data_IF_627702688783
#
_entry.id   IF_627702688783
#
_cell.length_a   1.000
_cell.length_b   1.000
_cell.length_c   1.000
_cell.angle_alpha   90.00
_cell.angle_beta   90.00
_cell.angle_gamma   90.00
#
_symmetry.space_group_name_H-M   'P 1'
#
loop_
_entity.id
_entity.type
_entity.pdbx_description
1 polymer ?
#
# COMPACT_ATOMS: atom_id res chain seq x y z
N UNK A 1 4.62 -26.29 -0.19
CA UNK A 1 4.75 -25.33 -1.59
C UNK A 1 3.86 -24.48 -1.50
N UNK A 2 2.72 -24.03 -0.91
CA UNK A 2 2.17 -23.25 -0.26
C UNK A 2 2.69 -21.55 -0.08
N UNK A 3 3.64 -21.69 0.61
CA UNK A 3 4.25 -20.62 1.54
C UNK A 3 5.30 -20.11 0.75
N UNK A 4 6.13 -20.11 -0.72
CA UNK A 4 6.60 -19.77 -1.14
C UNK A 4 5.70 -18.91 -2.19
N UNK A 5 4.30 -19.75 -2.64
CA UNK A 5 3.86 -19.33 -3.56
C UNK A 5 3.10 -18.14 -3.48
N UNK A 6 2.25 -17.93 -2.06
CA UNK A 6 2.25 -16.92 -1.03
C UNK A 6 3.37 -15.69 -0.89
N UNK A 7 4.27 -15.82 -0.73
CA UNK A 7 5.49 -14.64 -0.64
C UNK A 7 5.22 -14.19 -2.08
N UNK A 8 5.60 -15.10 -3.16
CA UNK A 8 5.71 -14.76 -5.06
C UNK A 8 4.87 -13.72 -5.01
N UNK A 9 3.37 -14.42 -4.84
CA UNK A 9 2.36 -13.35 -5.07
C UNK A 9 1.96 -12.01 -4.20
N UNK A 10 2.54 -12.01 -3.02
CA UNK A 10 2.25 -10.82 -2.60
C UNK A 10 3.41 -9.56 -2.84
N UNK A 11 4.58 -10.68 -3.61
CA UNK A 11 5.39 -9.59 -3.75
C UNK A 11 5.10 -8.72 -5.13
N UNK A 12 4.72 -9.65 -6.40
CA UNK A 12 4.07 -9.30 -7.49
C UNK A 12 3.07 -7.93 -6.78
N UNK A 13 1.85 -8.27 -6.19
CA UNK A 13 1.43 -7.18 -5.66
C UNK A 13 1.44 -6.01 -5.37
N UNK A 14 2.38 -6.29 -4.36
CA UNK A 14 2.90 -5.18 -3.69
C UNK A 14 3.92 -4.46 -4.41
N UNK A 15 4.86 -4.72 -5.60
CA UNK A 15 5.10 -4.04 -6.15
C UNK A 15 4.51 -3.25 -7.46
N UNK A 16 3.03 -3.94 -7.93
CA UNK A 16 2.11 -3.16 -8.75
C UNK A 16 1.93 -2.35 -7.56
N UNK A 17 1.34 -2.06 -6.53
CA UNK A 17 0.79 -1.23 -5.78
C UNK A 17 1.78 -0.21 -5.24
N UNK A 18 2.69 -0.98 -4.55
CA UNK A 18 3.89 0.17 -4.47
C UNK A 18 4.27 0.54 -5.32
N UNK A 19 4.88 0.75 -6.18
CA UNK A 19 5.81 0.69 -7.56
C UNK A 19 4.29 2.06 -7.92
N UNK A 20 2.84 2.07 -8.06
CA UNK A 20 2.39 3.04 -8.65
C UNK A 20 2.13 4.45 -7.49
N UNK A 21 2.27 3.86 -6.34
CA UNK A 21 2.30 5.22 -5.35
C UNK A 21 3.83 5.77 -5.43
N UNK A 22 4.59 5.10 -5.51
CA UNK A 22 6.14 5.61 -5.52
C UNK A 22 5.97 6.73 -6.79
N UNK A 23 5.79 6.05 -8.18
CA UNK A 23 5.04 6.57 -9.46
C UNK A 23 4.21 7.66 -9.22
N UNK A 24 3.17 7.84 -8.48
CA UNK A 24 2.21 9.12 -8.18
C UNK A 24 3.38 10.25 -7.41
N UNK A 25 3.72 9.57 -6.15
CA UNK A 25 4.28 10.37 -5.68
C UNK A 25 5.62 11.36 -5.71
N UNK A 26 6.62 10.49 -6.10
CA UNK A 26 7.69 10.67 -6.40
C UNK A 26 8.05 11.27 -8.19
N UNK A 27 7.64 11.18 -8.79
CA UNK A 27 7.48 11.19 -10.16
C UNK A 27 6.68 12.34 -10.96
N UNK A 28 5.20 12.18 -10.72
CA UNK A 28 3.86 12.59 -11.38
C UNK A 28 4.01 13.77 -10.67
N UNK A 29 4.33 13.69 -8.98
CA UNK A 29 3.65 15.52 -8.85
C UNK A 29 5.13 16.30 -8.83
N UNK A 30 6.65 15.81 -8.77
CA UNK A 30 7.53 16.40 -9.56
C UNK A 30 7.37 17.08 -10.65
N UNK A 31 6.25 16.86 -11.93
CA UNK A 31 6.25 16.97 -13.20
C UNK A 31 4.99 18.10 -13.38
N UNK A 32 4.26 18.11 -11.91
CA UNK A 32 3.31 19.35 -11.65
C UNK A 32 3.39 20.51 -12.15
N UNK A 33 4.63 20.90 -12.23
CA UNK A 33 5.07 22.92 -11.94
C UNK A 33 5.02 23.13 -14.14
N UNK A 34 5.84 22.13 -14.25
CA UNK A 34 6.08 22.58 -15.44
C UNK A 34 5.54 21.88 -16.58
N UNK A 35 4.31 21.21 -16.53
CA UNK A 35 3.01 21.09 -17.23
C UNK A 35 2.02 21.72 -17.22
N UNK A 36 1.91 22.68 -16.43
CA UNK A 36 0.92 23.77 -16.24
C UNK A 36 -0.28 23.03 -15.86
N UNK A 37 -1.36 23.44 -14.89
CA UNK A 37 -2.75 22.69 -14.17
C UNK A 37 -3.48 21.93 -15.72
N UNK A 38 -3.81 22.08 -16.30
CA UNK A 38 -4.93 21.79 -16.99
C UNK A 38 -4.25 20.40 -17.80
N UNK A 39 -2.83 20.09 -18.71
CA UNK A 39 -2.41 19.05 -18.92
C UNK A 39 -2.34 18.11 -17.60
N UNK A 40 -2.28 18.78 -16.35
CA UNK A 40 -1.75 17.83 -15.61
C UNK A 40 -2.92 17.17 -15.04
N UNK A 41 -4.39 17.81 -14.62
CA UNK A 41 -5.69 17.56 -14.43
C UNK A 41 -6.17 16.11 -15.78
N UNK A 42 -5.41 16.18 -16.88
CA UNK A 42 -5.66 15.12 -17.50
C UNK A 42 -5.44 14.20 -17.42
N UNK A 43 -3.69 13.95 -16.81
CA UNK A 43 -2.92 13.19 -16.95
C UNK A 43 -3.32 12.03 -15.88
N UNK A 44 -3.87 13.00 -14.58
CA UNK A 44 -4.11 12.38 -13.67
C UNK A 44 -5.66 11.74 -13.73
N UNK A 45 -6.29 11.88 -14.54
CA UNK A 45 -7.31 11.98 -14.71
C UNK A 45 -7.49 10.24 -15.51
N UNK A 46 -6.75 10.35 -16.67
CA UNK A 46 -6.31 9.40 -17.26
C UNK A 46 -5.41 7.95 -16.28
N UNK A 47 -4.44 8.30 -16.01
CA UNK A 47 -3.77 7.87 -14.53
C UNK A 47 -4.75 7.02 -13.40
N UNK A 48 -5.58 7.95 -13.01
CA UNK A 48 -6.45 7.42 -12.02
C UNK A 48 -7.59 6.56 -12.58
N UNK A 49 -7.78 6.74 -13.62
CA UNK A 49 -9.10 5.92 -14.50
C UNK A 49 -8.30 4.32 -14.43
N UNK A 50 -7.21 4.48 -14.66
CA UNK A 50 -6.77 3.09 -14.98
C UNK A 50 -6.25 2.61 -13.75
N UNK A 51 -5.39 3.38 -13.15
CA UNK A 51 -5.26 3.13 -11.24
C UNK A 51 -6.84 2.06 -10.82
N UNK A 52 -7.70 2.88 -10.64
CA UNK A 52 -9.29 2.47 -10.16
C UNK A 52 -9.78 0.55 -11.00
N UNK A 53 -9.20 0.98 -12.19
CA UNK A 53 -9.05 -0.90 -12.51
C UNK A 53 -8.65 -1.93 -12.58
N UNK A 54 -7.27 -1.13 -11.97
CA UNK A 54 -6.28 -2.61 -11.70
C UNK A 54 -6.08 -2.48 -10.52
N UNK A 55 -5.71 -1.74 -9.64
CA UNK A 55 -5.76 -1.09 -8.42
C UNK A 55 -6.28 -2.62 -7.06
N UNK A 56 -7.68 -2.19 -7.18
CA UNK A 56 -8.65 -3.70 -6.48
C UNK A 56 -7.89 -5.29 -6.82
N UNK A 57 -7.26 -5.05 -7.96
CA UNK A 57 -6.77 -6.80 -7.89
C UNK A 57 -5.73 -7.00 -7.27
N UNK A 58 -4.99 -5.88 -7.25
CA UNK A 58 -3.68 -6.23 -6.72
C UNK A 58 -3.61 -6.29 -5.28
N UNK A 59 -4.83 -5.32 -4.60
CA UNK A 59 -4.84 -5.20 -2.52
C UNK A 59 -5.89 -6.64 -2.82
N UNK A 60 -6.59 -7.20 -3.58
CA UNK A 60 -6.69 -8.55 -3.14
C UNK A 60 -6.03 -9.36 -3.07
N UNK A 61 -5.28 -9.44 -3.86
CA UNK A 61 -4.11 -10.42 -4.34
C UNK A 61 -3.13 -10.56 -2.71
N UNK A 62 -2.44 -8.61 -2.82
CA UNK A 62 -2.16 -8.71 -1.38
C UNK A 62 -2.36 -8.80 -0.51
N UNK A 63 -3.19 -8.87 -0.05
CA UNK A 63 -3.93 -9.36 1.02
C UNK A 63 -4.50 -10.46 1.62
N UNK A 64 -5.07 -11.32 0.48
CA UNK A 64 -4.92 -12.43 0.31
C UNK A 64 -3.87 -13.28 0.61
N UNK A 65 -3.23 -13.25 0.03
CA UNK A 65 -1.06 -13.73 -0.06
C UNK A 65 -0.96 -13.05 1.38
N UNK A 66 -1.28 -11.92 2.29
CA UNK A 66 -0.60 -11.55 2.96
C UNK A 66 -1.42 -12.63 4.83
N UNK A 67 -2.77 -12.61 4.47
CA UNK A 67 -3.70 -13.23 5.48
C UNK A 67 -3.14 -14.88 5.50
N UNK A 68 -2.59 -15.01 4.18
CA UNK A 68 -2.34 -16.66 4.08
C UNK A 68 -1.15 -16.93 4.52
N UNK A 69 -0.02 -15.74 4.78
CA UNK A 69 1.16 -15.98 5.21
C UNK A 69 1.39 -15.51 6.63
N UNK A 70 0.05 -14.42 7.31
CA UNK A 70 0.17 -14.41 8.57
C UNK A 70 -0.23 -15.34 9.43
N UNK A 71 -1.19 -16.40 8.28
CA UNK A 71 -1.70 -17.56 9.38
C UNK A 71 -0.81 -18.19 9.48
N UNK A 72 0.49 -18.94 9.48
CA UNK A 72 1.96 -19.53 9.83
C UNK A 72 2.05 -19.02 11.07
N UNK A 73 1.94 -17.68 11.19
CA UNK A 73 2.68 -16.57 12.43
C UNK A 73 1.24 -16.61 13.70
N UNK A 74 -0.17 -17.41 13.50
CA UNK A 74 -0.94 -17.19 14.58
C UNK A 74 -0.68 -17.58 15.76
N UNK A 75 0.42 -18.44 16.24
CA UNK A 75 1.06 -18.48 17.77
C UNK A 75 1.99 -17.11 18.16
N UNK A 76 2.43 -16.57 16.93
CA UNK A 76 3.52 -15.22 17.10
C UNK A 76 2.73 -14.23 17.79
N UNK A 77 1.41 -14.77 16.66
CA UNK A 77 0.24 -13.46 16.63
C UNK A 77 -0.78 -13.20 17.39
N UNK A 78 -1.19 -14.62 18.51
CA UNK A 78 -1.30 -14.83 19.99
C UNK A 78 -0.72 -13.79 20.95
N UNK A 79 0.60 -13.51 21.09
CA UNK A 79 1.84 -13.06 21.70
C UNK A 79 2.42 -12.02 21.20
N UNK A 80 1.56 -10.47 20.91
CA UNK A 80 2.09 -9.77 20.40
C UNK A 80 3.56 -9.07 20.87
N UNK A 81 3.66 -9.24 22.26
CA UNK A 81 4.52 -8.69 22.75
C UNK A 81 5.74 -9.61 23.09
N UNK A 82 5.29 -11.05 22.92
CA UNK A 82 6.91 -11.86 23.30
C UNK A 82 7.59 -12.20 22.91
N UNK A 83 8.08 -11.17 21.88
CA UNK A 83 9.12 -10.95 20.53
C UNK A 83 9.18 -10.13 19.74
N UNK A 84 10.29 -9.32 20.06
CA UNK A 84 10.37 -8.18 18.41
C UNK A 84 9.95 -8.70 17.37
N UNK A 85 10.07 -9.55 16.79
CA UNK A 85 9.25 -10.31 15.02
C UNK A 85 7.85 -10.09 15.58
N UNK A 86 7.17 -11.21 16.82
CA UNK A 86 5.46 -10.25 16.75
C UNK A 86 5.05 -9.18 16.77
N UNK A 87 5.85 -8.25 17.53
CA UNK A 87 5.43 -6.95 17.59
C UNK A 87 5.67 -6.29 16.42
N UNK A 88 6.82 -6.39 15.54
CA UNK A 88 6.88 -5.72 14.63
C UNK A 88 5.96 -6.59 13.24
N UNK A 89 5.75 -7.32 13.60
CA UNK A 89 4.73 -7.55 12.37
C UNK A 89 3.33 -7.41 12.97
N UNK A 90 2.77 -7.17 13.65
CA UNK A 90 1.44 -6.52 14.12
C UNK A 90 1.51 -4.89 14.19
N UNK A 91 2.45 -4.45 14.00
CA UNK A 91 2.47 -3.25 13.32
C UNK A 91 2.55 -3.16 12.26
N UNK A 92 3.24 -4.22 11.32
CA UNK A 92 3.14 -4.25 10.02
C UNK A 92 1.37 -4.71 9.70
N UNK A 93 0.74 -5.45 10.25
CA UNK A 93 -0.32 -5.92 9.96
C UNK A 93 -1.30 -4.49 10.20
N UNK A 94 -1.27 -3.33 11.19
CA UNK A 94 -2.00 -2.30 11.45
C UNK A 94 -1.50 -1.31 10.56
N UNK A 95 -0.83 -1.56 10.15
CA UNK A 95 -0.39 -0.35 9.09
C UNK A 95 -0.58 -0.47 7.70
N UNK A 96 -0.59 -1.91 7.53
CA UNK A 96 -1.32 -2.54 5.92
C UNK A 96 -2.47 -2.47 6.29
N UNK A 97 -3.59 -2.62 6.93
CA UNK A 97 -4.92 -2.32 7.30
C UNK A 97 -5.36 -0.81 7.47
N UNK A 98 -4.44 -0.14 7.51
CA UNK A 98 -4.78 1.62 7.58
C UNK A 98 -4.29 2.28 6.02
N UNK A 99 -3.44 1.32 5.39
CA UNK A 99 -3.56 1.66 3.67
C UNK A 99 -4.85 1.52 3.07
N UNK A 100 -5.67 0.09 3.58
CA UNK A 100 -6.44 -0.01 2.78
C UNK A 100 -7.49 0.22 3.09
N UNK A 101 -7.82 0.98 4.34
CA UNK A 101 -8.64 2.11 4.96
C UNK A 101 -8.66 3.51 3.95
N UNK A 102 -7.42 3.89 3.81
CA UNK A 102 -6.85 4.79 2.65
C UNK A 102 -7.54 4.64 1.37
N UNK A 103 -7.25 3.74 0.97
CA UNK A 103 -7.41 3.25 -0.59
C UNK A 103 -8.89 2.73 -0.82
N UNK A 104 -9.86 1.89 0.72
CA UNK A 104 -11.20 2.43 0.06
C UNK A 104 -12.02 3.57 -0.35
N UNK A 105 -11.56 4.77 0.87
CA UNK A 105 -11.77 5.33 1.06
C UNK A 105 -11.43 6.77 -0.06
N UNK A 106 -10.11 6.31 -1.02
CA UNK A 106 -9.93 7.23 -2.09
C UNK A 106 -10.46 6.49 -3.09
N UNK A 107 -11.35 5.51 -3.81
CA UNK A 107 -11.66 4.39 -4.77
C UNK A 107 -13.23 5.20 -4.27
N UNK A 108 -13.89 4.98 -3.32
CA UNK A 108 -15.58 5.33 -3.05
C UNK A 108 -15.11 7.28 -3.33
N UNK A 109 -14.82 7.73 -2.93
CA UNK A 109 -14.44 9.18 -3.02
C UNK A 109 -14.26 9.55 -4.29
N UNK A 110 -13.38 8.64 -5.39
CA UNK A 110 -13.21 9.01 -6.39
C UNK A 110 -14.28 8.70 -7.56
N UNK A 111 -15.32 7.61 -6.75
CA UNK A 111 -16.18 7.43 -8.19
C UNK A 111 -17.13 8.37 -7.49
N UNK A 112 -17.42 9.53 -6.90
CA UNK A 112 -18.44 10.36 -7.16
C UNK A 112 -18.21 11.53 -7.25
N UNK A 113 -16.91 11.90 -8.10
CA UNK A 113 -16.17 13.58 -8.37
C UNK A 113 -16.10 14.79 -7.18
N UNK A 114 -16.44 14.03 -6.10
CA UNK A 114 -15.88 15.15 -5.28
C UNK A 114 -15.00 15.21 -4.51
N UNK A 115 -13.56 14.49 -5.16
CA UNK A 115 -12.59 14.46 -4.50
C UNK A 115 -11.52 16.02 -5.11
N UNK A 116 -11.65 16.81 -4.45
CA UNK A 116 -10.93 18.21 -4.54
C UNK A 116 -9.08 17.52 -4.79
N UNK A 117 -8.30 18.04 -5.42
CA UNK A 117 -7.31 17.62 -6.05
C UNK A 117 -5.95 17.76 -4.57
N UNK A 118 -6.23 18.80 -3.45
CA UNK A 118 -5.48 18.81 -2.19
C UNK A 118 -5.87 17.28 -1.46
N UNK A 119 -6.93 16.73 -1.01
CA UNK A 119 -7.63 16.11 -0.19
C UNK A 119 -6.69 14.63 -1.32
N UNK A 120 -6.59 13.99 -2.45
CA UNK A 120 -6.38 13.09 -3.23
C UNK A 120 -4.71 13.17 -2.93
N UNK A 121 -4.14 14.38 -2.93
CA UNK A 121 -2.46 14.32 -2.45
C UNK A 121 -2.34 13.64 -1.18
N UNK A 122 -3.08 14.53 0.22
CA UNK A 122 -2.95 13.93 1.52
C UNK A 122 -2.79 12.76 1.72
N UNK A 123 -3.76 11.80 1.11
CA UNK A 123 -4.02 10.38 0.76
C UNK A 123 -2.47 9.87 0.08
N UNK A 124 -2.53 10.24 -1.08
CA UNK A 124 -1.25 9.42 -1.47
C UNK A 124 -0.39 9.61 -0.68
N UNK A 125 0.16 11.03 -0.40
CA UNK A 125 1.38 10.76 0.99
C UNK A 125 1.44 10.08 2.06
N UNK A 126 0.11 10.60 2.40
CA UNK A 126 -0.12 9.33 3.69
C UNK A 126 -0.05 7.33 3.35
N UNK A 127 -0.28 7.09 2.46
CA UNK A 127 0.02 6.00 1.78
C UNK A 127 1.04 5.56 1.40
N UNK A 128 1.69 5.89 0.82
CA UNK A 128 3.45 6.59 0.42
C UNK A 128 4.25 6.09 1.91
N UNK A 129 4.25 7.07 3.26
CA UNK A 129 4.58 6.85 4.37
C UNK A 129 4.67 5.96 4.96
N UNK A 130 3.03 5.01 4.94
CA UNK A 130 2.87 4.12 5.36
C UNK A 130 3.18 2.73 4.81
N UNK A 131 3.29 2.56 3.50
CA UNK A 131 4.16 1.79 2.77
C UNK A 131 5.83 1.85 2.81
N UNK A 132 6.63 2.75 2.81
CA UNK A 132 7.74 3.23 3.46
C UNK A 132 8.24 2.22 4.31
N UNK A 133 7.29 2.46 5.47
CA UNK A 133 7.33 2.09 6.83
C UNK A 133 6.90 0.44 7.05
N UNK A 134 6.10 0.26 6.44
CA UNK A 134 5.49 -1.34 6.05
C UNK A 134 7.10 -1.85 5.63
N UNK A 135 7.20 -1.73 4.62
CA UNK A 135 8.95 -2.11 3.34
C UNK A 135 9.62 -2.06 4.70
N UNK A 136 10.10 -1.06 5.52
CA UNK A 136 10.72 -1.05 6.84
C UNK A 136 10.88 -2.08 7.62
N UNK A 137 9.70 -1.85 8.09
CA UNK A 137 9.28 -2.98 8.89
C UNK A 137 9.61 -4.77 8.64
N UNK A 138 8.93 -4.71 7.47
CA UNK A 138 9.55 -6.53 6.54
C UNK A 138 10.76 -6.90 6.73
N UNK A 139 11.84 -5.92 6.47
CA UNK A 139 13.22 -6.26 6.89
C UNK A 139 13.19 -6.44 8.18
N UNK A 140 13.12 -5.13 8.81
CA UNK A 140 13.51 -5.41 10.87
C UNK A 140 13.16 -6.55 11.67
N UNK A 141 12.05 -6.83 11.07
CA UNK A 141 11.15 -8.20 11.79
C UNK A 141 12.39 -9.60 11.89
N UNK A 142 13.57 -9.16 10.99
CA UNK A 142 14.22 -10.31 10.46
C UNK A 142 15.79 -10.19 10.94
N UNK A 143 16.12 -8.96 11.58
CA UNK A 143 17.19 -8.36 11.95
C UNK A 143 17.58 -7.95 13.34
N UNK A 144 16.11 -7.01 13.62
CA UNK A 144 16.36 -7.00 15.05
C UNK A 144 15.71 -8.15 15.82
N UNK A 145 16.63 -8.36 17.34
CA UNK A 145 16.23 -9.26 18.37
C UNK A 145 16.16 -8.42 19.32
N UNK A 146 15.29 -7.97 20.13
CA UNK A 146 15.31 -7.95 21.76
C UNK A 146 13.81 -8.63 22.17
#
# INVERSE_FOLDING_TARGET
MSHSLLVTLHLFAAILFVGTVFFEVLILEGIRKPLGREAMRNVELAIGRRARRIMPFAMIVLFGAGLGMAWQFRESLAHPFASSFATLLWIKIILAFSVLGHFITAMTLSGTGKLKSRHFQLIHISVFCHVVLIVFLAKAMFYLTW
#
